data_IF_993055667652
#
_entry.id   IF_993055667652
#
_cell.length_a   1.000
_cell.length_b   1.000
_cell.length_c   1.000
_cell.angle_alpha   90.00
_cell.angle_beta   90.00
_cell.angle_gamma   90.00
#
_symmetry.space_group_name_H-M   'P 1'
#
loop_
_entity.id
_entity.type
_entity.pdbx_description
1 polymer ?
#
# COMPACT_ATOMS: atom_id res chain seq x y z
N UNK A 1 -7.57 -12.02 18.61
CA UNK A 1 -7.41 -13.31 17.48
C UNK A 1 -7.45 -12.84 16.18
N UNK A 2 -8.30 -11.39 15.71
CA UNK A 2 -8.09 -10.89 14.15
C UNK A 2 -7.14 -11.14 14.11
N UNK A 3 -5.68 -9.93 14.61
CA UNK A 3 -4.38 -9.38 14.27
C UNK A 3 -3.48 -10.55 14.16
N UNK A 4 -3.74 -11.40 14.75
CA UNK A 4 -2.75 -13.07 14.77
C UNK A 4 -3.04 -13.59 13.55
N UNK A 5 -4.28 -12.98 13.27
CA UNK A 5 -5.18 -14.40 11.76
C UNK A 5 -4.70 -13.29 10.40
N UNK A 6 -4.84 -11.70 10.76
CA UNK A 6 -4.37 -10.83 9.90
C UNK A 6 -2.85 -10.99 9.44
N UNK A 7 -2.34 -11.46 10.60
CA UNK A 7 -0.50 -11.56 10.27
C UNK A 7 -0.17 -13.11 9.60
N UNK A 8 -1.46 -14.05 10.16
CA UNK A 8 -0.63 -15.47 9.65
C UNK A 8 -1.03 -15.35 7.82
N UNK A 9 -2.15 -14.73 7.67
CA UNK A 9 -2.82 -14.80 6.34
C UNK A 9 -2.22 -13.90 5.57
N UNK A 10 -1.50 -12.88 6.27
CA UNK A 10 -0.63 -12.21 5.25
C UNK A 10 0.45 -12.02 4.83
N UNK A 11 1.33 -12.99 6.06
CA UNK A 11 2.71 -13.42 5.67
C UNK A 11 2.73 -14.72 5.10
N UNK A 12 1.80 -15.76 5.01
CA UNK A 12 1.57 -17.15 4.40
C UNK A 12 1.58 -16.49 3.25
N UNK A 13 0.31 -15.74 2.24
CA UNK A 13 0.31 -14.88 0.93
C UNK A 13 1.17 -14.78 1.00
N UNK A 14 2.06 -13.33 1.07
CA UNK A 14 3.03 -12.71 0.62
C UNK A 14 4.10 -14.16 0.64
N UNK A 15 4.59 -15.14 1.36
CA UNK A 15 5.84 -15.40 0.95
C UNK A 15 5.19 -16.69 0.03
N UNK A 16 4.19 -17.14 -0.29
CA UNK A 16 3.21 -17.51 -1.58
C UNK A 16 3.80 -17.07 -2.56
N UNK A 17 3.50 -15.87 -2.65
CA UNK A 17 3.55 -14.40 -4.02
C UNK A 17 5.23 -14.54 -4.75
N UNK A 18 5.85 -14.92 -3.41
CA UNK A 18 7.42 -14.53 -3.91
C UNK A 18 8.09 -14.60 -5.31
N UNK A 19 7.26 -16.55 -5.52
CA UNK A 19 7.19 -16.85 -6.84
C UNK A 19 7.30 -16.20 -8.14
N UNK A 20 6.00 -14.84 -7.74
CA UNK A 20 5.61 -14.49 -9.22
C UNK A 20 5.97 -12.80 -8.71
N UNK A 21 7.30 -12.95 -8.65
CA UNK A 21 8.21 -11.45 -8.62
C UNK A 21 8.17 -11.34 -9.95
N UNK A 22 8.85 -11.74 -10.69
CA UNK A 22 8.94 -11.74 -12.27
C UNK A 22 8.16 -11.57 -12.80
N UNK A 23 6.93 -11.49 -12.58
CA UNK A 23 5.38 -11.11 -13.56
C UNK A 23 5.00 -9.40 -13.11
N UNK A 24 5.80 -8.86 -12.32
CA UNK A 24 5.97 -7.08 -12.09
C UNK A 24 7.10 -6.55 -12.19
N UNK A 25 7.55 -7.13 -13.09
CA UNK A 25 9.00 -6.28 -13.54
C UNK A 25 8.10 -5.08 -14.15
N UNK A 26 7.57 -5.25 -15.38
CA UNK A 26 7.46 -3.65 -15.92
C UNK A 26 7.20 -2.76 -14.93
N UNK A 27 6.38 -3.16 -14.13
CA UNK A 27 5.87 -2.15 -12.96
C UNK A 27 6.98 -1.58 -12.40
N UNK A 28 7.62 -2.57 -11.91
CA UNK A 28 8.78 -2.64 -11.09
C UNK A 28 9.51 -1.44 -11.27
N UNK A 29 9.93 -1.67 -12.59
CA UNK A 29 10.14 -0.86 -13.74
C UNK A 29 10.31 0.80 -13.44
N UNK A 30 9.35 0.63 -13.80
CA UNK A 30 8.79 2.24 -13.42
C UNK A 30 8.49 2.97 -12.38
N UNK A 31 8.85 1.95 -10.81
CA UNK A 31 8.79 2.36 -9.54
C UNK A 31 10.30 2.49 -9.54
N UNK A 32 10.98 2.17 -10.17
CA UNK A 32 13.04 2.25 -10.13
C UNK A 32 13.21 3.89 -10.98
N UNK A 33 12.63 3.78 -12.20
CA UNK A 33 12.28 4.95 -12.69
C UNK A 33 12.21 6.36 -11.84
N UNK A 34 10.94 6.25 -11.41
CA UNK A 34 10.60 7.10 -10.16
C UNK A 34 11.68 7.40 -9.03
N UNK A 35 12.38 5.79 -8.45
CA UNK A 35 13.12 6.63 -7.11
C UNK A 35 14.44 7.06 -7.90
N UNK A 36 14.76 7.01 -9.10
CA UNK A 36 16.06 7.58 -9.76
C UNK A 36 15.95 9.04 -9.84
N UNK A 37 14.37 9.63 -10.40
CA UNK A 37 13.59 10.72 -10.37
C UNK A 37 14.26 11.70 -8.98
N UNK A 38 13.74 11.10 -7.88
CA UNK A 38 13.64 11.46 -5.81
C UNK A 38 14.93 11.24 -5.68
N UNK A 39 16.38 10.24 -6.40
CA UNK A 39 17.34 9.89 -6.15
C UNK A 39 17.35 8.84 -4.68
N UNK A 40 16.48 7.84 -4.37
CA UNK A 40 16.10 6.60 -4.14
C UNK A 40 16.36 5.48 -4.68
N UNK A 41 17.25 5.24 -5.85
CA UNK A 41 17.50 4.58 -6.75
C UNK A 41 18.29 3.46 -6.00
N UNK A 42 17.22 1.69 -5.32
CA UNK A 42 17.53 0.39 -5.19
C UNK A 42 18.51 -0.53 -6.09
N UNK A 43 17.89 -0.03 -7.37
CA UNK A 43 17.99 -1.09 -8.40
C UNK A 43 16.95 -1.35 -9.03
N UNK A 44 16.83 -2.02 -10.29
CA UNK A 44 15.88 -2.75 -10.50
C UNK A 44 14.77 -3.52 -9.99
N UNK A 45 15.72 -4.66 -9.32
CA UNK A 45 15.39 -6.15 -8.86
C UNK A 45 15.04 -6.00 -7.77
N UNK A 46 15.44 -5.01 -6.81
CA UNK A 46 14.71 -4.88 -5.45
C UNK A 46 13.51 -3.66 -4.85
N UNK A 47 13.22 -2.71 -6.79
CA UNK A 47 12.27 -1.93 -7.14
C UNK A 47 11.23 -2.94 -7.30
N UNK A 48 11.26 -3.73 -8.14
CA UNK A 48 10.19 -4.65 -8.39
C UNK A 48 9.93 -5.30 -7.30
N UNK A 49 10.58 -6.26 -6.25
CA UNK A 49 10.24 -6.70 -4.98
C UNK A 49 9.43 -5.66 -4.15
N UNK A 50 10.17 -4.63 -4.12
CA UNK A 50 9.05 -3.59 -3.14
C UNK A 50 7.51 -3.62 -3.90
N UNK A 51 7.73 -2.95 -5.26
CA UNK A 51 6.37 -3.11 -5.61
C UNK A 51 5.41 -3.86 -5.49
N UNK A 52 5.59 -5.36 -5.60
CA UNK A 52 5.34 -6.74 -5.22
C UNK A 52 4.70 -6.12 -3.73
N UNK A 53 5.72 -6.06 -2.60
CA UNK A 53 5.34 -6.23 -1.14
C UNK A 53 4.08 -5.31 -1.19
N UNK A 54 4.39 -3.73 -1.55
CA UNK A 54 3.56 -2.87 -1.32
C UNK A 54 2.23 -2.91 -2.12
N UNK A 55 2.00 -3.44 -3.26
CA UNK A 55 1.18 -3.92 -3.79
C UNK A 55 0.16 -5.04 -3.18
N UNK A 56 0.73 -6.05 -3.02
CA UNK A 56 0.33 -7.30 -2.12
C UNK A 56 -0.59 -6.40 -0.78
N UNK A 57 0.31 -5.87 0.04
CA UNK A 57 -0.04 -5.35 1.28
C UNK A 57 -1.22 -4.24 0.94
N UNK A 58 -1.02 -3.32 -0.17
CA UNK A 58 -2.47 -2.33 -0.29
C UNK A 58 -3.73 -3.26 -0.68
N UNK A 59 -3.42 -4.23 -1.72
CA UNK A 59 -4.74 -4.91 -1.82
C UNK A 59 -4.99 -5.90 -0.79
N UNK A 60 -4.39 -6.64 0.30
CA UNK A 60 -4.59 -7.22 1.01
C UNK A 60 -5.63 -6.88 2.39
N UNK A 61 -5.12 -5.48 3.13
CA UNK A 61 -5.90 -4.46 3.48
C UNK A 61 -7.26 -3.86 2.93
N UNK A 62 -7.14 -3.74 1.55
CA UNK A 62 -8.16 -3.42 1.52
C UNK A 62 -9.41 -5.03 1.15
N UNK A 63 -8.51 -6.24 0.82
CA UNK A 63 -9.77 -7.55 1.23
C UNK A 63 -10.09 -7.93 2.37
N UNK A 64 -9.04 -7.36 3.46
CA UNK A 64 -9.46 -7.49 4.77
C UNK A 64 -10.59 -6.33 5.38
N UNK A 65 -10.39 -5.44 4.76
CA UNK A 65 -11.63 -4.70 5.21
C UNK A 65 -12.78 -5.11 4.73
N UNK A 66 -12.87 -5.58 3.78
CA UNK A 66 -13.84 -5.87 2.77
C UNK A 66 -14.95 -7.29 3.45
N UNK A 67 -13.86 -8.18 3.73
CA UNK A 67 -14.43 -9.36 4.53
C UNK A 67 -14.57 -9.38 6.04
N UNK A 68 -14.00 -7.84 6.88
CA UNK A 68 -14.46 -7.69 8.34
C UNK A 68 -14.67 -6.23 8.48
N UNK A 69 -15.92 -5.88 7.38
CA UNK A 69 -15.94 -4.46 8.01
C UNK A 69 -16.35 -3.53 9.31
N UNK A 70 -15.42 -2.89 9.45
CA UNK A 70 -16.01 -2.21 10.79
C UNK A 70 -17.41 -1.23 11.05
N UNK A 71 -18.20 -1.18 11.75
CA UNK A 71 -19.42 -0.76 12.41
C UNK A 71 -19.09 0.91 11.39
N UNK A 72 -20.01 1.26 10.33
CA UNK A 72 -19.89 2.59 9.73
C UNK A 72 -19.46 3.59 11.27
N UNK A 73 -18.78 3.99 11.31
CA UNK A 73 -18.66 5.39 12.52
C UNK A 73 -20.04 6.09 12.00
N UNK A 74 -20.89 6.94 12.42
CA UNK A 74 -21.52 7.53 11.84
C UNK A 74 -21.51 8.43 10.86
N UNK A 75 -20.91 8.56 9.46
CA UNK A 75 -20.21 9.88 8.63
C UNK A 75 -21.42 10.90 8.86
N UNK A 76 -21.05 11.67 9.29
CA UNK A 76 -21.94 12.93 9.61
C UNK A 76 -22.35 13.42 8.98
N UNK A 77 -24.14 14.11 8.57
CA UNK A 77 -24.73 14.09 7.53
C UNK A 77 -24.90 15.69 6.45
N UNK A 78 -23.15 16.07 7.20
CA UNK A 78 -22.81 17.02 5.94
C UNK A 78 -21.41 16.43 5.04
N UNK A 79 -21.20 15.85 3.87
CA UNK A 79 -20.51 16.19 3.42
C UNK A 79 -20.43 17.07 1.96
N UNK A 80 -19.46 17.92 2.33
CA UNK A 80 -19.20 18.92 1.26
C UNK A 80 -17.72 18.24 0.42
N UNK A 81 -18.17 19.21 -0.71
CA UNK A 81 -17.13 18.78 -1.70
C UNK A 81 -15.32 18.83 -1.78
N UNK A 82 -15.43 20.21 -0.36
CA UNK A 82 -14.34 20.55 0.21
C UNK A 82 -13.62 19.22 0.98
N UNK A 83 -14.58 18.30 1.74
CA UNK A 83 -13.84 17.36 2.18
C UNK A 83 -13.83 16.22 1.27
N UNK A 84 -14.07 16.03 0.33
CA UNK A 84 -13.74 14.97 -0.59
C UNK A 84 -12.19 15.30 -0.89
N UNK A 85 -12.29 16.64 -1.58
CA UNK A 85 -10.84 17.22 -2.19
C UNK A 85 -9.87 17.01 -0.69
N UNK A 86 -10.32 17.08 0.26
CA UNK A 86 -9.08 16.90 1.43
C UNK A 86 -9.18 15.67 1.51
N UNK A 87 -10.08 14.95 1.40
CA UNK A 87 -9.61 13.52 1.57
C UNK A 87 -8.49 12.55 0.67
N UNK A 88 -9.11 13.35 -0.59
CA UNK A 88 -8.38 12.54 -2.10
C UNK A 88 -6.86 13.56 -1.61
N UNK A 89 -6.31 14.18 -1.24
CA UNK A 89 -5.07 14.66 -1.10
C UNK A 89 -4.37 14.09 0.40
N UNK A 90 -5.09 13.92 1.27
CA UNK A 90 -4.84 13.10 2.54
C UNK A 90 -4.52 12.21 1.77
N UNK A 91 -4.96 11.28 1.21
CA UNK A 91 -5.01 9.68 0.90
C UNK A 91 -3.56 9.48 0.08
N UNK A 92 -3.41 10.83 -1.06
CA UNK A 92 -2.42 11.41 -2.17
C UNK A 92 -1.39 11.26 -1.30
N UNK A 93 -1.26 12.14 -0.18
CA UNK A 93 0.36 12.63 0.74
C UNK A 93 0.65 11.30 1.27
N UNK A 94 -0.09 10.33 2.11
CA UNK A 94 -0.03 9.33 2.27
C UNK A 94 0.67 8.65 1.54
N UNK A 95 0.01 7.96 0.57
CA UNK A 95 0.05 7.58 -0.49
C UNK A 95 2.17 7.17 -1.07
N UNK A 96 2.34 8.67 -1.03
CA UNK A 96 3.65 9.13 -1.94
C UNK A 96 4.55 8.92 -0.67
N UNK A 97 3.92 9.36 0.70
CA UNK A 97 4.69 9.33 1.66
C UNK A 97 4.89 8.10 1.79
N UNK A 98 4.40 6.78 2.02
CA UNK A 98 4.63 5.12 2.00
C UNK A 98 5.46 5.06 1.24
N UNK A 99 5.41 5.61 -0.48
CA UNK A 99 6.22 5.02 -1.37
C UNK A 99 7.62 5.64 -1.03
N UNK A 100 8.05 6.51 -0.60
CA UNK A 100 9.13 7.72 0.05
C UNK A 100 10.08 6.82 1.03
N UNK A 101 9.25 6.16 2.05
CA UNK A 101 9.72 5.19 3.46
C UNK A 101 10.28 4.12 2.24
N UNK A 102 9.29 3.39 1.56
CA UNK A 102 9.25 2.13 1.09
C UNK A 102 10.82 2.26 0.56
N UNK A 103 11.13 3.54 -0.66
CA UNK A 103 12.56 3.69 -0.89
C UNK A 103 13.92 3.73 0.04
N UNK A 104 13.25 4.33 0.82
CA UNK A 104 14.25 4.54 1.68
C UNK A 104 14.80 3.47 2.30
N UNK A 105 13.72 2.51 2.69
CA UNK A 105 13.94 1.02 2.95
C UNK A 105 14.48 0.30 2.53
N UNK A 106 14.34 0.90 0.89
CA UNK A 106 15.30 -0.11 -0.54
C UNK A 106 16.55 0.26 -0.09
N UNK A 107 16.99 1.31 -0.11
CA UNK A 107 18.15 2.04 0.07
C UNK A 107 18.84 1.51 0.93
N UNK A 108 18.65 1.02 2.58
CA UNK A 108 19.21 0.66 3.68
C UNK A 108 18.94 -1.00 3.22
N UNK A 109 18.43 -1.81 2.58
CA UNK A 109 18.74 -2.91 2.41
C UNK A 109 19.24 -3.59 1.21
N UNK A 110 20.15 -2.75 0.12
CA UNK A 110 21.26 -2.55 -0.81
C UNK A 110 22.41 -2.81 -0.22
N UNK A 111 22.64 -2.00 0.77
CA UNK A 111 23.57 -1.94 1.22
C UNK A 111 24.42 -3.50 2.62
N UNK A 112 23.27 -3.96 2.43
CA UNK A 112 23.34 -5.52 3.48
C UNK A 112 23.63 -6.28 2.17
N UNK A 113 24.14 -7.40 2.80
CA UNK A 113 24.74 -8.56 2.28
C UNK A 113 23.40 -10.05 2.63
N UNK A 114 22.01 -9.32 2.17
CA UNK A 114 20.97 -10.38 2.66
C UNK A 114 20.46 -11.05 1.12
N UNK A 115 20.10 -12.64 1.33
CA UNK A 115 19.83 -13.09 -0.17
C UNK A 115 18.57 -12.39 -0.50
N UNK A 116 17.81 -12.70 -1.69
CA UNK A 116 16.74 -12.01 -2.58
C UNK A 116 15.77 -12.40 -1.65
N UNK A 117 15.29 -13.52 -1.20
CA UNK A 117 14.24 -13.99 -0.39
C UNK A 117 13.98 -12.86 1.16
N UNK A 118 15.69 -12.84 1.67
CA UNK A 118 15.65 -12.32 2.72
C UNK A 118 15.16 -10.85 2.25
N UNK A 119 15.31 -10.27 1.65
CA UNK A 119 15.52 -8.32 1.15
C UNK A 119 13.59 -8.70 1.01
N UNK A 120 13.12 -9.54 -0.02
CA UNK A 120 11.50 -9.75 -0.07
C UNK A 120 10.78 -9.78 1.27
N UNK A 121 11.31 -10.86 2.39
CA UNK A 121 10.45 -10.94 3.27
C UNK A 121 11.12 -9.26 4.15
N UNK A 122 11.70 -9.04 4.15
CA UNK A 122 12.07 -7.25 5.07
C UNK A 122 11.02 -6.46 4.56
N UNK A 123 11.01 -6.54 3.13
CA UNK A 123 10.19 -5.53 2.54
C UNK A 123 8.24 -5.95 2.91
N UNK A 124 8.35 -7.28 2.75
CA UNK A 124 6.98 -7.81 3.18
C UNK A 124 6.59 -7.21 4.23
N UNK A 125 7.60 -7.63 5.75
CA UNK A 125 7.18 -7.02 7.13
C UNK A 125 6.38 -5.32 6.61
N UNK A 126 7.52 -4.48 6.46
CA UNK A 126 7.53 -3.29 6.46
C UNK A 126 6.60 -2.74 5.54
N UNK A 127 5.99 -3.32 4.52
CA UNK A 127 4.51 -3.37 3.90
C UNK A 127 3.56 -3.26 4.70
N UNK A 128 3.22 -4.23 5.93
CA UNK A 128 2.64 -4.61 6.60
C UNK A 128 1.96 -3.25 7.10
N UNK A 129 3.15 -2.35 7.38
CA UNK A 129 2.57 -1.11 8.21
C UNK A 129 2.12 -0.13 7.13
N UNK A 130 2.73 -0.21 5.85
CA UNK A 130 2.25 0.78 4.74
C UNK A 130 1.23 0.42 4.28
N UNK A 131 0.75 -0.50 3.95
CA UNK A 131 -0.69 -1.07 3.45
C UNK A 131 -1.45 -0.07 4.19
N UNK A 132 -1.37 0.20 5.77
CA UNK A 132 -2.40 0.75 6.52
C UNK A 132 -3.01 1.78 5.56
N UNK A 133 -2.62 2.69 4.43
CA UNK A 133 -2.57 3.90 3.74
C UNK A 133 -4.13 3.59 2.96
N UNK A 134 -4.56 2.49 2.82
CA UNK A 134 -5.27 1.99 2.33
C UNK A 134 -6.87 2.24 2.69
N UNK A 135 -6.58 2.54 4.59
CA UNK A 135 -7.87 2.85 5.13
C UNK A 135 -8.17 4.34 4.31
N UNK A 136 -7.18 4.91 4.02
CA UNK A 136 -7.82 6.54 3.93
C UNK A 136 -8.44 6.16 2.37
N UNK A 137 -7.98 5.41 1.90
CA UNK A 137 -8.27 5.28 0.20
C UNK A 137 -9.98 5.29 0.20
N UNK A 138 -9.92 4.47 0.82
CA UNK A 138 -11.27 3.69 1.48
C UNK A 138 -12.07 4.66 1.83
N UNK A 139 -11.50 5.64 2.72
CA UNK A 139 -12.54 6.34 3.31
C UNK A 139 -12.95 7.61 2.34
N UNK A 140 -11.68 7.92 1.51
CA UNK A 140 -12.05 8.90 -0.14
C UNK A 140 -13.14 8.50 -0.68
N UNK A 141 -12.90 6.99 -1.21
CA UNK A 141 -13.81 6.38 -1.82
C UNK A 141 -15.75 6.85 -1.34
N UNK A 142 -15.50 6.43 0.09
CA UNK A 142 -17.26 6.22 0.55
C UNK A 142 -17.47 7.74 0.45
N UNK A 143 -16.39 8.61 0.98
CA UNK A 143 -17.09 10.07 0.73
C UNK A 143 -17.12 10.48 -0.51
N UNK A 144 -16.63 10.04 -1.30
CA UNK A 144 -16.67 10.49 -2.82
C UNK A 144 -17.85 10.21 -3.00
N UNK A 145 -18.31 8.84 -2.83
CA UNK A 145 -19.71 7.81 -3.11
C UNK A 145 -20.64 9.05 -2.10
N UNK A 146 -20.68 8.96 -1.33
CA UNK A 146 -21.77 9.82 -0.45
C UNK A 146 -21.87 11.13 -1.17
N UNK A 147 -20.94 11.74 -1.59
CA UNK A 147 -21.67 12.86 -2.60
C UNK A 147 -21.83 13.04 -3.43
N UNK A 148 -21.36 12.35 -4.11
CA UNK A 148 -22.08 11.91 -5.70
C UNK A 148 -23.87 11.39 -5.65
N UNK A 149 -23.92 10.40 -4.53
CA UNK A 149 -25.51 9.83 -4.51
C UNK A 149 -26.68 10.90 -3.76
N UNK A 150 -25.66 11.79 -3.03
CA UNK A 150 -26.63 13.16 -2.90
C UNK A 150 -26.48 14.30 -3.91
N UNK A 151 -25.84 14.30 -5.10
CA UNK A 151 -25.79 15.32 -6.18
C UNK A 151 -27.21 14.92 -7.10
N UNK A 152 -27.33 13.50 -6.97
CA UNK A 152 -28.49 12.81 -8.35
C UNK A 152 -29.62 12.48 -7.04
N UNK A 153 -29.97 12.72 -6.06
CA UNK A 153 -31.07 13.06 -5.02
C UNK A 153 -31.52 14.37 -5.36
#
# INVERSE_FOLDING_TARGET
MKNILFLILYLGGGVGLYRWVDFLRPVGEGLNGFYSWVWLDSGSELAIRQFLSFSYASFFYLVWMAIFPEPAKSYVYTVVGSKVVSSFLRSMALFVSCLLILGLVGVGLVKRPYSAFHQYFSLLVTCVLLGGWTIYLKDFFLTAANYMGRKYK
#
